data_IF_655834371338
#
_entry.id   IF_655834371338
#
_cell.length_a   1.000
_cell.length_b   1.000
_cell.length_c   1.000
_cell.angle_alpha   90.00
_cell.angle_beta   90.00
_cell.angle_gamma   90.00
#
_symmetry.space_group_name_H-M   'P 1'
#
loop_
_entity.id
_entity.type
_entity.pdbx_description
1 polymer ?
#
# COMPACT_ATOMS: atom_id res chain seq x y z
N UNK A 1 7.46 15.69 19.88
CA UNK A 1 7.01 14.43 19.56
C UNK A 1 7.91 13.57 20.56
N UNK A 2 7.73 12.24 20.57
CA UNK A 2 8.53 11.15 21.32
C UNK A 2 9.16 10.59 19.69
N UNK A 3 10.29 10.45 20.20
CA UNK A 3 11.44 9.65 19.30
C UNK A 3 10.47 8.38 19.09
N UNK A 4 9.61 7.15 19.49
CA UNK A 4 9.16 6.51 18.77
C UNK A 4 7.88 7.00 18.06
N UNK A 5 7.22 7.90 18.02
CA UNK A 5 6.25 8.76 17.44
C UNK A 5 6.80 9.43 15.68
N UNK A 6 8.12 9.36 15.97
CA UNK A 6 9.04 10.43 14.92
C UNK A 6 9.13 9.27 13.72
N UNK A 7 9.32 7.91 14.61
CA UNK A 7 9.95 6.92 13.64
C UNK A 7 8.17 6.32 12.90
N UNK A 8 7.20 6.32 13.99
CA UNK A 8 6.33 6.01 13.57
C UNK A 8 5.98 7.20 12.08
N UNK A 9 5.75 8.31 12.24
CA UNK A 9 5.72 9.42 11.88
C UNK A 9 6.16 9.26 10.11
N UNK A 10 7.65 8.54 10.11
CA UNK A 10 8.67 8.06 9.18
C UNK A 10 8.36 7.08 8.64
N UNK A 11 7.82 6.07 9.44
CA UNK A 11 7.63 4.32 8.59
C UNK A 11 6.28 4.62 7.66
N UNK A 12 5.29 5.57 7.95
CA UNK A 12 3.61 5.59 7.66
C UNK A 12 4.01 6.60 6.12
N UNK A 13 4.51 6.85 6.70
CA UNK A 13 4.70 8.36 4.73
C UNK A 13 5.83 7.49 4.15
N UNK A 14 6.82 6.76 4.59
CA UNK A 14 7.28 5.31 3.70
C UNK A 14 6.52 4.75 3.22
N UNK A 15 5.99 4.29 3.72
CA UNK A 15 4.16 3.18 3.19
C UNK A 15 3.55 3.51 2.51
N UNK A 16 2.71 4.94 2.57
CA UNK A 16 2.31 5.13 1.93
C UNK A 16 3.05 5.89 0.42
N UNK A 17 4.01 6.25 0.01
CA UNK A 17 4.97 6.73 -0.55
C UNK A 17 5.25 5.52 -1.77
N UNK A 18 5.31 4.15 -0.94
CA UNK A 18 5.67 2.85 -1.73
C UNK A 18 4.38 2.43 -2.22
N UNK A 19 3.03 2.70 -1.70
CA UNK A 19 2.14 1.97 -1.86
C UNK A 19 1.39 2.82 -2.86
N UNK A 20 0.98 3.96 -2.94
CA UNK A 20 0.93 4.99 -4.16
C UNK A 20 2.22 4.52 -5.82
N UNK A 21 3.52 4.49 -5.65
CA UNK A 21 4.44 3.75 -6.31
C UNK A 21 3.79 2.43 -6.93
N UNK A 22 3.54 1.51 -6.07
CA UNK A 22 2.75 0.25 -6.60
C UNK A 22 1.44 0.12 -6.77
N UNK A 23 1.02 0.84 -6.42
CA UNK A 23 -0.72 1.15 -6.97
C UNK A 23 -0.02 1.68 -8.76
N UNK A 24 0.83 2.70 -8.69
CA UNK A 24 0.87 2.94 -10.08
C UNK A 24 1.64 1.85 -11.67
N UNK A 25 2.09 1.33 -10.43
CA UNK A 25 3.37 0.22 -11.42
C UNK A 25 1.85 -1.24 -11.71
N UNK A 26 0.54 -1.19 -10.84
CA UNK A 26 0.24 -2.26 -11.10
C UNK A 26 -1.16 -1.63 -12.03
N UNK A 27 -1.24 -0.76 -12.45
CA UNK A 27 -1.99 0.28 -13.18
C UNK A 27 -1.55 0.48 -14.61
N UNK A 28 -0.16 0.39 -14.98
CA UNK A 28 1.07 0.01 -15.76
C UNK A 28 0.42 -1.58 -16.34
N UNK A 29 1.10 -2.04 -15.79
CA UNK A 29 0.88 -3.68 -16.31
C UNK A 29 -0.25 -4.09 -16.72
N UNK A 30 -1.89 -3.40 -15.76
CA UNK A 30 -3.24 -3.72 -16.39
C UNK A 30 -3.17 -3.41 -17.52
N UNK A 31 -2.58 -2.29 -17.84
CA UNK A 31 -3.15 -0.99 -19.17
C UNK A 31 -2.76 -1.85 -20.26
N UNK A 32 -1.01 -2.27 -19.84
CA UNK A 32 0.08 -3.07 -21.13
C UNK A 32 -0.91 -4.13 -21.38
N UNK A 33 -1.52 -5.51 -20.47
CA UNK A 33 -1.87 -6.52 -20.87
C UNK A 33 -3.11 -6.16 -21.33
N UNK A 34 -3.97 -5.37 -20.91
CA UNK A 34 -5.57 -5.23 -21.45
C UNK A 34 -5.42 -4.51 -23.48
N UNK A 35 -4.02 -3.93 -23.28
CA UNK A 35 -4.12 -3.60 -24.58
C UNK A 35 -3.75 -4.36 -25.37
N UNK A 36 -2.41 -5.38 -25.15
CA UNK A 36 -2.17 -6.54 -25.68
C UNK A 36 -3.91 -7.56 -25.88
N UNK A 37 -4.58 -7.75 -25.00
CA UNK A 37 -5.53 -8.60 -24.91
C UNK A 37 -6.46 -8.40 -26.23
N UNK A 38 -6.83 -7.02 -26.02
CA UNK A 38 -7.71 -5.81 -27.22
C UNK A 38 -6.71 -6.26 -28.69
N UNK A 39 -5.88 -6.46 -28.54
CA UNK A 39 -4.93 -6.68 -29.93
C UNK A 39 -5.67 -8.14 -30.58
N UNK A 40 -4.65 -9.11 -29.65
CA UNK A 40 -5.09 -10.63 -29.68
C UNK A 40 -6.52 -10.93 -30.29
N UNK A 41 -7.47 -10.12 -29.33
CA UNK A 41 -8.58 -10.66 -29.85
C UNK A 41 -9.25 -9.98 -31.25
N UNK A 42 -8.15 -8.96 -31.85
CA UNK A 42 -9.38 -8.67 -33.35
C UNK A 42 -7.82 -9.36 -34.18
N UNK A 43 -6.87 -9.53 -33.83
CA UNK A 43 -6.01 -10.56 -34.90
C UNK A 43 -5.03 -10.99 -34.06
N UNK A 44 -5.59 -12.92 -33.84
CA UNK A 44 -4.77 -13.77 -33.54
C UNK A 44 -3.24 -13.95 -33.74
N UNK A 45 -2.23 -13.17 -32.95
CA UNK A 45 -1.06 -13.47 -33.21
C UNK A 45 -0.16 -14.26 -32.38
N UNK A 46 0.67 -15.68 -32.76
CA UNK A 46 1.24 -16.14 -31.97
C UNK A 46 1.94 -15.81 -30.75
N UNK A 47 2.64 -14.78 -31.62
CA UNK A 47 4.27 -14.03 -30.83
C UNK A 47 4.10 -13.28 -29.85
N UNK A 48 2.51 -12.35 -30.55
CA UNK A 48 2.00 -11.34 -29.34
C UNK A 48 1.51 -11.85 -28.35
N UNK A 49 0.78 -13.54 -28.72
CA UNK A 49 0.34 -13.85 -27.62
C UNK A 49 1.31 -13.93 -26.18
N UNK A 50 3.03 -14.51 -26.98
CA UNK A 50 3.72 -15.07 -25.60
C UNK A 50 4.11 -13.78 -24.85
N UNK A 51 3.77 -12.28 -25.76
CA UNK A 51 4.09 -11.31 -24.98
C UNK A 51 3.22 -10.95 -23.42
N UNK A 52 2.28 -11.53 -23.12
CA UNK A 52 1.27 -11.81 -22.18
C UNK A 52 2.21 -12.33 -20.82
N UNK A 53 2.82 -13.46 -20.72
CA UNK A 53 3.41 -14.24 -20.22
C UNK A 53 4.51 -13.61 -18.80
N UNK A 54 5.39 -12.85 -19.63
CA UNK A 54 5.98 -11.77 -18.89
C UNK A 54 4.91 -10.53 -18.02
N UNK A 55 4.49 -9.85 -18.81
CA UNK A 55 3.04 -9.12 -18.28
C UNK A 55 2.50 -9.79 -17.00
N UNK A 56 2.30 -10.99 -17.10
CA UNK A 56 1.25 -11.67 -16.27
C UNK A 56 2.14 -12.09 -14.99
N UNK A 57 3.33 -12.07 -14.95
CA UNK A 57 4.48 -12.60 -13.72
C UNK A 57 5.23 -11.48 -13.33
N UNK A 58 4.71 -9.97 -13.85
CA UNK A 58 4.95 -8.88 -13.38
C UNK A 58 3.75 -8.60 -12.89
N UNK A 59 2.46 -8.85 -13.45
CA UNK A 59 1.47 -8.51 -12.78
C UNK A 59 1.22 -8.81 -11.12
N UNK A 60 1.69 -10.27 -11.24
CA UNK A 60 1.65 -11.06 -9.71
C UNK A 60 2.36 -10.19 -9.46
N UNK A 61 3.76 -10.30 -9.40
CA UNK A 61 4.63 -9.80 -8.18
C UNK A 61 4.13 -8.25 -7.82
N UNK A 62 3.51 -7.63 -8.75
CA UNK A 62 3.29 -6.26 -8.02
C UNK A 62 2.03 -6.22 -7.59
N UNK A 63 1.45 -7.03 -7.16
CA UNK A 63 0.02 -7.16 -6.61
C UNK A 63 0.15 -7.43 -5.70
N UNK A 64 1.08 -8.61 -5.48
CA UNK A 64 1.57 -9.21 -3.91
C UNK A 64 2.35 -8.11 -3.32
N UNK A 65 3.24 -6.98 -4.34
CA UNK A 65 4.14 -6.01 -3.19
C UNK A 65 3.20 -4.95 -2.96
N UNK A 66 2.31 -4.63 -3.58
CA UNK A 66 0.67 -3.51 -3.15
C UNK A 66 0.07 -4.18 -2.07
N UNK A 67 -0.85 -5.24 -1.65
CA UNK A 67 -0.82 -6.07 -0.99
C UNK A 67 -0.07 -6.43 0.38
N UNK A 68 1.08 -6.11 0.29
CA UNK A 68 2.36 -6.43 1.29
C UNK A 68 2.64 -4.89 1.63
N UNK A 69 2.87 -3.64 1.28
CA UNK A 69 2.72 -2.40 1.21
C UNK A 69 1.60 -2.05 2.28
N UNK A 70 0.67 -2.44 1.63
CA UNK A 70 -0.76 -1.64 2.25
C UNK A 70 -0.57 -2.11 3.73
N UNK A 71 -1.05 -3.43 3.88
CA UNK A 71 -0.77 -4.04 5.05
C UNK A 71 0.50 -3.67 6.40
N UNK A 72 1.75 -3.35 5.49
CA UNK A 72 2.34 -2.33 6.46
C UNK A 72 1.86 -1.35 6.82
N UNK A 73 1.57 0.14 5.83
CA UNK A 73 0.74 1.14 5.53
C UNK A 73 -0.60 1.15 6.99
N UNK A 74 -0.59 0.45 6.83
CA UNK A 74 -1.96 -0.07 8.19
C UNK A 74 -1.46 -0.25 9.54
N UNK A 75 -0.51 -0.78 9.49
CA UNK A 75 -0.01 -1.09 10.85
C UNK A 75 0.88 -0.14 11.75
N UNK A 76 1.38 0.51 10.60
CA UNK A 76 2.38 1.87 11.26
C UNK A 76 1.57 2.74 11.27
N UNK A 77 0.11 3.25 10.66
CA UNK A 77 -0.70 3.71 11.30
C UNK A 77 -1.05 3.96 12.46
N UNK A 78 -2.07 2.54 12.38
CA UNK A 78 -2.40 1.63 13.64
C UNK A 78 -1.05 2.40 15.11
N UNK A 79 -0.10 1.74 14.75
CA UNK A 79 0.75 2.48 15.99
C UNK A 79 1.06 3.67 15.99
N UNK A 80 0.57 4.19 14.84
CA UNK A 80 1.09 5.70 15.00
C UNK A 80 0.14 6.99 16.40
N UNK A 81 -1.00 6.31 16.20
CA UNK A 81 -2.45 6.22 16.77
C UNK A 81 -2.79 6.06 18.13
N UNK A 82 -1.50 5.06 18.36
CA UNK A 82 -1.35 4.38 19.74
C UNK A 82 -0.29 5.46 20.63
N UNK A 83 0.99 6.03 19.92
CA UNK A 83 1.66 6.69 20.07
C UNK A 83 1.25 7.99 20.68
N UNK A 84 0.19 8.57 19.36
CA UNK A 84 -0.16 9.72 19.82
C UNK A 84 -1.83 9.91 21.05
N UNK A 85 -2.04 8.84 22.05
CA UNK A 85 -2.98 8.34 22.37
C UNK A 85 -4.16 8.49 22.19
N UNK A 86 -4.27 8.38 20.47
CA UNK A 86 -5.50 8.06 20.00
C UNK A 86 -6.36 6.33 20.03
N UNK A 87 -7.21 6.68 19.06
CA UNK A 87 -7.88 5.05 19.01
C UNK A 87 -6.67 4.81 18.12
N UNK A 88 -6.75 3.14 18.09
CA UNK A 88 -6.16 2.55 17.08
C UNK A 88 -7.19 2.48 15.75
N UNK A 89 -6.60 2.39 14.65
CA UNK A 89 -7.20 2.17 13.08
C UNK A 89 -7.43 0.66 13.02
N UNK A 90 -8.67 0.14 12.90
CA UNK A 90 -9.65 -0.83 12.72
C UNK A 90 -8.82 -1.63 11.49
N UNK A 91 -8.66 -2.81 11.40
CA UNK A 91 -7.62 -3.22 10.67
C UNK A 91 -8.41 -3.99 9.79
N UNK A 92 -8.49 -3.75 8.57
CA UNK A 92 -9.15 -4.18 7.35
C UNK A 92 -9.07 -5.64 7.27
N UNK A 93 -10.39 -6.30 7.57
CA UNK A 93 -10.32 -7.74 7.98
C UNK A 93 -10.32 -8.46 6.21
N UNK A 94 -10.24 -7.87 5.27
CA UNK A 94 -10.49 -8.37 4.35
C UNK A 94 -8.73 -8.40 3.39
N UNK A 95 -7.69 -7.53 4.02
CA UNK A 95 -6.81 -6.58 3.05
C UNK A 95 -6.07 -7.87 4.08
N UNK A 96 -6.28 -8.32 5.31
CA UNK A 96 -5.77 -9.14 6.35
C UNK A 96 -5.52 -10.53 6.09
N UNK A 97 -7.04 -10.95 5.40
CA UNK A 97 -7.36 -12.51 5.28
C UNK A 97 -6.26 -12.69 3.83
N UNK A 98 -6.31 -11.52 2.48
CA UNK A 98 -5.80 -11.20 1.55
C UNK A 98 -4.30 -11.90 2.02
N UNK A 99 -3.73 -11.03 3.44
CA UNK A 99 -2.03 -10.77 3.13
C UNK A 99 -1.74 -12.11 3.37
N UNK A 100 -3.01 -12.74 4.38
CA UNK A 100 -2.64 -14.03 4.91
C UNK A 100 -2.69 -15.45 3.79
N UNK A 101 -3.63 -15.20 3.28
CA UNK A 101 -3.62 -16.25 1.79
C UNK A 101 -2.27 -16.04 0.96
N UNK A 102 -1.95 -14.92 0.88
CA UNK A 102 -1.08 -14.73 0.00
C UNK A 102 0.57 -15.61 0.66
N UNK A 103 0.96 -15.05 1.88
CA UNK A 103 1.76 -15.83 2.75
C UNK A 103 1.46 -16.97 2.50
N UNK A 104 0.47 -17.74 2.43
CA UNK A 104 0.49 -19.23 2.52
C UNK A 104 -0.27 -19.97 1.27
N UNK A 105 0.13 -19.15 0.34
CA UNK A 105 -0.68 -19.76 -1.42
C UNK A 105 0.49 -21.18 -1.49
N UNK A 106 1.50 -21.47 -1.13
CA UNK A 106 2.29 -22.67 -1.51
C UNK A 106 1.59 -23.98 -0.79
N UNK A 107 0.79 -23.56 0.32
CA UNK A 107 -0.26 -24.52 0.64
C UNK A 107 -1.41 -24.87 -0.33
N UNK A 108 -1.72 -24.20 -0.97
CA UNK A 108 -3.28 -23.76 -1.58
C UNK A 108 -3.42 -24.87 -2.70
N UNK A 109 -4.38 -24.82 -3.35
CA UNK A 109 -4.74 -26.18 -4.55
C UNK A 109 -4.46 -25.29 -5.54
N UNK A 110 -4.18 -25.27 -6.35
CA UNK A 110 -4.28 -24.52 -7.77
C UNK A 110 -5.10 -25.28 -8.92
N UNK A 111 -6.34 -24.36 -9.22
CA UNK A 111 -6.70 -25.12 -10.31
C UNK A 111 -6.60 -24.18 -11.73
N UNK A 112 -6.57 -25.00 -12.56
CA UNK A 112 -5.98 -24.59 -13.91
C UNK A 112 -4.61 -23.37 -13.95
N UNK A 113 -3.96 -23.38 -13.46
CA UNK A 113 -3.10 -22.17 -13.19
C UNK A 113 -3.17 -21.03 -13.25
N UNK A 114 -4.41 -20.49 -13.17
CA UNK A 114 -5.33 -19.21 -12.58
C UNK A 114 -6.16 -19.06 -11.36
N UNK A 115 -6.66 -20.01 -10.27
CA UNK A 115 -7.16 -19.92 -9.00
C UNK A 115 -6.63 -20.90 -8.44
N UNK A 116 -6.28 -20.29 -7.41
CA UNK A 116 -5.90 -20.49 -6.08
C UNK A 116 -7.04 -20.87 -5.25
N UNK A 117 -7.56 -22.13 -4.69
CA UNK A 117 -8.42 -22.59 -3.35
C UNK A 117 -7.77 -23.71 -2.45
N UNK A 118 -8.85 -23.41 -1.24
CA UNK A 118 -8.70 -23.74 0.14
C UNK A 118 -8.58 -25.99 0.10
N UNK A 119 -7.91 -25.97 -0.51
CA UNK A 119 -7.76 -27.87 -0.19
C UNK A 119 -7.72 -28.10 1.30
N UNK A 120 -8.09 -29.84 1.09
CA UNK A 120 -8.91 -30.33 1.94
C UNK A 120 -8.60 -30.56 3.58
N UNK A 121 -7.62 -29.57 3.90
CA UNK A 121 -7.09 -29.64 5.28
C UNK A 121 -7.62 -28.39 6.13
N UNK A 122 -8.77 -28.19 6.72
CA UNK A 122 -9.41 -26.98 7.28
C UNK A 122 -8.38 -26.09 7.90
N UNK A 123 -7.63 -26.95 8.53
CA UNK A 123 -6.23 -25.86 9.23
C UNK A 123 -4.99 -25.17 8.58
N UNK A 124 -5.01 -25.91 7.25
CA UNK A 124 -4.22 -25.10 6.02
C UNK A 124 -5.26 -24.28 5.63
N UNK A 125 -4.43 -23.04 5.42
CA UNK A 125 -5.21 -21.95 4.16
C UNK A 125 -6.47 -21.21 4.53
N UNK A 126 -6.43 -21.27 6.02
CA UNK A 126 -7.57 -20.85 6.81
C UNK A 126 -8.01 -19.33 6.38
N UNK A 127 -7.19 -18.47 5.91
CA UNK A 127 -7.31 -17.14 5.44
C UNK A 127 -7.99 -17.16 3.85
N UNK A 128 -7.59 -18.10 3.24
CA UNK A 128 -7.84 -18.36 1.76
C UNK A 128 -9.61 -18.79 1.64
N UNK A 129 -10.04 -19.86 3.05
CA UNK A 129 -11.33 -20.04 3.27
C UNK A 129 -12.36 -18.87 3.79
N UNK A 130 -11.59 -17.70 4.24
CA UNK A 130 -12.38 -16.53 4.73
C UNK A 130 -12.25 -15.32 3.42
N UNK A 131 -12.19 -15.79 2.31
CA UNK A 131 -11.66 -14.83 1.06
C UNK A 131 -13.41 -14.45 0.62
N UNK A 132 -13.72 -13.51 -0.06
CA UNK A 132 -15.18 -13.97 -0.79
C UNK A 132 -14.76 -15.06 -2.09
N UNK A 133 -15.97 -15.64 -1.99
CA UNK A 133 -15.18 -17.20 -2.83
C UNK A 133 -14.27 -17.60 -2.30
N UNK A 134 -13.68 -17.76 -1.54
CA UNK A 134 -13.10 -18.98 -0.88
C UNK A 134 -11.70 -19.25 -1.57
N UNK A 135 -11.37 -18.55 -2.61
CA UNK A 135 -10.24 -18.50 -3.70
C UNK A 135 -9.79 -16.84 -3.88
N UNK A 136 -8.45 -17.63 -4.36
CA UNK A 136 -7.54 -16.15 -5.26
C UNK A 136 -7.85 -16.28 -6.48
N UNK A 137 -8.18 -15.29 -7.19
CA UNK A 137 -7.58 -15.25 -9.13
C UNK A 137 -6.34 -14.93 -9.21
N UNK A 138 -5.57 -15.75 -9.86
CA UNK A 138 -4.38 -15.34 -10.37
C UNK A 138 -4.55 -14.82 -11.97
N UNK A 139 -4.98 -14.13 -11.88
CA UNK A 139 -5.39 -13.25 -13.52
C UNK A 139 -4.90 -11.73 -13.39
N UNK A 140 -4.50 -11.42 -14.89
CA UNK A 140 -4.61 -10.07 -14.80
C UNK A 140 -6.22 -8.87 -15.10
N UNK A 141 -6.01 -8.31 -14.20
CA UNK A 141 -6.94 -7.30 -14.05
C UNK A 141 -8.12 -7.17 -13.60
N UNK A 142 -9.11 -6.55 -12.76
CA UNK A 142 -10.04 -6.74 -12.44
C UNK A 142 -10.37 -6.22 -10.88
N UNK A 143 -10.34 -7.03 -9.48
CA UNK A 143 -10.10 -6.68 -8.36
C UNK A 143 -8.30 -7.22 -8.35
N UNK A 144 -8.23 -6.39 -6.95
CA UNK A 144 -6.50 -7.11 -6.82
C UNK A 144 -7.42 -8.56 -6.14
N UNK A 145 -6.39 -9.95 -6.87
CA UNK A 145 -6.98 -10.98 -6.26
C UNK A 145 -8.16 -11.18 -6.45
N UNK A 146 -9.12 -10.46 -6.97
CA UNK A 146 -10.38 -10.79 -7.08
C UNK A 146 -11.40 -10.21 -5.80
N UNK A 147 -10.52 -9.77 -5.18
CA UNK A 147 -11.10 -9.17 -3.40
C UNK A 147 -11.11 -7.65 -3.75
N UNK A 148 -9.95 -7.33 -3.58
CA UNK A 148 -9.94 -5.89 -2.98
C UNK A 148 -10.23 -4.72 -4.29
N UNK A 149 -10.85 -3.58 -4.34
CA UNK A 149 -10.87 -2.49 -5.43
C UNK A 149 -9.45 -1.73 -5.19
N UNK A 150 -8.66 -1.74 -6.24
CA UNK A 150 -7.53 -0.94 -6.50
C UNK A 150 -7.46 0.40 -6.89
N UNK A 151 -8.73 1.05 -6.42
CA UNK A 151 -9.02 2.67 -6.95
C UNK A 151 -9.27 2.79 -4.84
N UNK A 152 -10.25 2.00 -4.39
CA UNK A 152 -10.30 2.07 -2.97
C UNK A 152 -8.51 2.19 -1.75
N UNK A 153 -7.81 1.57 -2.46
CA UNK A 153 -6.60 0.89 -2.03
C UNK A 153 -5.78 2.36 -2.55
N UNK A 154 -6.46 3.26 -3.55
CA UNK A 154 -5.45 4.43 -3.89
C UNK A 154 -5.58 5.51 -2.91
N UNK A 155 -6.78 5.44 -3.02
CA UNK A 155 -7.14 6.88 -1.92
C UNK A 155 -6.92 7.07 -0.46
N UNK A 156 -7.01 5.78 0.31
CA UNK A 156 -6.92 5.29 1.30
C UNK A 156 -5.11 6.06 1.66
N UNK A 157 -4.04 5.02 0.90
CA UNK A 157 -3.25 5.53 0.78
C UNK A 157 -2.23 6.98 0.69
N UNK A 158 -3.36 7.59 -0.17
CA UNK A 158 -3.40 9.02 -0.37
C UNK A 158 -3.60 9.95 0.51
N UNK A 159 -4.74 9.64 1.41
CA UNK A 159 -5.01 10.48 2.54
C UNK A 159 -3.95 10.06 3.82
N UNK A 160 -3.48 8.93 3.81
CA UNK A 160 -2.36 8.84 4.82
C UNK A 160 -1.38 9.55 4.07
N UNK A 161 -0.49 9.19 3.15
CA UNK A 161 0.26 10.67 2.53
C UNK A 161 -0.17 12.08 2.82
N UNK A 162 -1.28 11.92 1.95
CA UNK A 162 -1.48 13.97 2.47
C UNK A 162 -0.85 14.44 4.02
N UNK A 163 -1.73 13.58 4.82
CA UNK A 163 -2.07 13.98 6.51
C UNK A 163 -0.62 13.88 7.02
N UNK A 164 0.11 13.06 6.09
CA UNK A 164 1.58 13.15 6.55
C UNK A 164 2.44 14.22 6.24
N UNK A 165 2.40 14.59 5.05
CA UNK A 165 2.95 15.78 3.84
C UNK A 165 2.41 17.49 5.28
N UNK A 166 1.04 17.30 5.29
CA UNK A 166 0.50 18.64 5.84
C UNK A 166 0.94 18.63 7.32
N UNK A 167 1.58 17.50 8.09
CA UNK A 167 1.86 18.13 9.32
C UNK A 167 3.71 17.76 9.15
N UNK A 168 4.10 17.36 8.24
CA UNK A 168 5.19 17.80 8.03
C UNK A 168 5.64 19.85 7.80
N UNK A 169 4.62 20.30 6.90
CA UNK A 169 4.55 21.43 6.73
C UNK A 169 4.43 22.19 7.70
N UNK A 170 3.19 21.81 8.57
CA UNK A 170 3.11 22.92 9.70
C UNK A 170 4.21 22.92 11.01
N UNK A 171 4.92 21.42 10.71
CA UNK A 171 5.96 21.35 11.96
C UNK A 171 7.21 22.78 11.14
N UNK A 172 7.62 22.45 9.95
CA UNK A 172 8.24 23.33 9.69
C UNK A 172 8.41 24.67 9.65
N UNK A 173 6.47 24.88 9.08
CA UNK A 173 6.06 26.63 9.36
C UNK A 173 6.41 27.09 11.20
N UNK A 174 6.33 25.76 11.94
CA UNK A 174 6.68 26.17 13.43
C UNK A 174 7.84 26.45 13.80
N UNK A 175 8.86 25.72 13.08
CA UNK A 175 10.19 25.74 13.40
C UNK A 175 11.17 26.95 12.75
N UNK A 176 10.35 27.74 11.88
CA UNK A 176 10.75 28.79 11.17
C UNK A 176 10.19 30.09 12.20
N UNK A 177 8.87 29.91 12.50
CA UNK A 177 8.50 31.32 13.54
C UNK A 177 9.19 31.07 14.70
N UNK A 178 9.40 30.31 14.94
CA UNK A 178 10.25 30.07 16.87
C UNK A 178 11.61 30.20 16.40
N UNK A 179 12.19 30.01 15.52
CA UNK A 179 13.81 31.08 15.01
C UNK A 179 13.35 32.19 14.55
N UNK A 180 12.83 32.83 13.95
CA UNK A 180 12.74 34.10 14.02
C UNK A 180 12.26 34.81 15.73
N UNK A 181 11.43 34.47 15.95
CA UNK A 181 10.89 34.62 17.27
C UNK A 181 12.58 34.98 18.31
N UNK A 182 13.23 34.33 18.28
CA UNK A 182 14.71 33.37 19.24
C UNK A 182 15.52 35.05 18.07
N UNK A 183 15.64 34.96 17.13
CA UNK A 183 16.61 36.29 16.55
C UNK A 183 16.52 37.27 16.61
N UNK A 184 15.00 37.24 16.96
CA UNK A 184 14.40 38.77 17.51
C UNK A 184 14.49 39.21 18.92
N UNK A 185 14.57 38.22 19.78
CA UNK A 185 14.99 38.00 21.15
C UNK A 185 16.45 38.54 21.34
N UNK A 186 16.91 37.90 20.51
CA UNK A 186 18.79 37.96 20.49
C UNK A 186 19.19 39.65 20.29
N UNK A 187 18.25 39.78 18.72
CA UNK A 187 18.70 41.56 18.73
C UNK A 187 18.26 42.66 19.31
N UNK A 188 17.27 41.88 20.12
CA UNK A 188 16.97 43.11 21.47
C UNK A 188 17.52 43.13 22.83
N UNK A 189 17.81 41.77 22.73
CA UNK A 189 18.86 41.66 24.21
C UNK A 189 20.38 42.45 24.03
N UNK A 190 20.71 42.23 22.69
CA UNK A 190 21.89 42.72 21.86
C UNK A 190 21.85 44.46 22.35
N UNK A 191 21.07 45.10 21.85
CA UNK A 191 20.60 46.63 21.91
C UNK A 191 20.56 46.67 23.49
N UNK A 192 19.94 45.94 24.41
CA UNK A 192 19.96 46.72 25.86
C UNK A 192 21.57 46.24 26.42
N UNK A 193 22.50 45.97 25.78
CA UNK A 193 23.38 45.74 26.52
C UNK A 193 23.97 46.93 26.13
N UNK A 194 24.43 47.56 24.91
CA UNK A 194 25.01 48.51 24.52
C UNK A 194 24.48 50.45 24.62
N UNK A 195 23.89 50.33 26.08
CA UNK A 195 23.25 51.26 26.65
C UNK A 195 23.35 51.22 27.99
#
# INVERSE_FOLDING_TARGET
MSEAEEACVTFVRAWAESTLRQVERVREVRQQAAQLNRQLDRDWDRDLAKELEPLWRQNWTEEHSLVWSLHQLERWASRLARERGLEPLEPDVELRDLRNALEHLDDAVLEHGHLAEAGEDPKKNRSLRRLPGENIAIATGGRLFGTLDLRDLEVIAREHFERMEDEEFEREEAEIEAAIDSYFDDVVAARRELR
#
